data_IF_556428958748
#
_entry.id   IF_556428958748
#
_cell.length_a   1.000
_cell.length_b   1.000
_cell.length_c   1.000
_cell.angle_alpha   90.00
_cell.angle_beta   90.00
_cell.angle_gamma   90.00
#
_symmetry.space_group_name_H-M   'P 1'
#
loop_
_entity.id
_entity.type
_entity.pdbx_description
1 polymer ?
#
# COMPACT_ATOMS: atom_id res chain seq x y z
N UNK A 1 -13.99 -8.13 3.79
CA UNK A 1 -14.32 -6.33 4.59
C UNK A 1 -14.34 -6.11 5.63
N UNK A 2 -15.01 -7.19 6.60
CA UNK A 2 -15.21 -6.80 8.07
C UNK A 2 -13.81 -6.93 8.97
N UNK A 3 -13.18 -7.60 8.42
CA UNK A 3 -11.85 -8.08 9.32
C UNK A 3 -10.51 -7.08 8.83
N UNK A 4 -10.93 -6.70 7.44
CA UNK A 4 -9.80 -5.96 6.97
C UNK A 4 -9.98 -4.21 7.58
N UNK A 5 -11.20 -3.39 8.09
CA UNK A 5 -11.73 -2.24 8.14
C UNK A 5 -11.39 -2.61 9.84
N UNK A 6 -11.42 -3.39 10.26
CA UNK A 6 -10.92 -3.92 12.11
C UNK A 6 -9.67 -3.06 11.94
N UNK A 7 -8.75 -4.20 11.39
CA UNK A 7 -7.38 -3.98 11.28
C UNK A 7 -6.55 -2.93 11.16
N UNK A 8 -7.31 -2.39 9.79
CA UNK A 8 -6.83 -1.01 9.48
C UNK A 8 -6.90 0.21 10.75
N UNK A 9 -8.24 0.21 11.41
CA UNK A 9 -8.05 0.85 12.32
C UNK A 9 -7.28 0.48 13.62
N UNK A 10 -6.87 -0.30 14.05
CA UNK A 10 -6.17 -0.98 15.09
C UNK A 10 -4.71 -0.26 14.61
N UNK A 11 -4.34 -1.00 13.16
CA UNK A 11 -2.71 -0.09 12.83
C UNK A 11 -2.98 1.15 12.43
N UNK A 12 -4.31 1.86 11.90
CA UNK A 12 -3.80 3.58 11.39
C UNK A 12 -4.53 4.36 12.64
N UNK A 13 -5.47 3.69 13.13
CA UNK A 13 -6.18 4.75 14.47
C UNK A 13 -7.01 5.32 13.67
N UNK A 14 -7.99 6.39 14.60
CA UNK A 14 -9.32 6.47 14.24
C UNK A 14 -9.96 7.61 12.78
N UNK A 15 -8.83 8.18 12.77
CA UNK A 15 -9.01 8.65 11.48
C UNK A 15 -9.00 7.15 10.05
N UNK A 16 -9.21 6.17 10.12
CA UNK A 16 -8.98 5.18 9.43
C UNK A 16 -10.74 4.46 9.21
N UNK A 17 -11.74 5.07 10.66
CA UNK A 17 -12.45 4.60 10.88
C UNK A 17 -13.57 5.42 9.66
N UNK A 18 -13.12 6.89 9.16
CA UNK A 18 -14.23 7.97 7.91
C UNK A 18 -14.27 7.72 6.98
N UNK A 19 -13.37 6.08 6.68
CA UNK A 19 -13.81 5.62 5.38
C UNK A 19 -13.75 3.84 5.39
N UNK A 20 -14.59 3.25 4.42
CA UNK A 20 -14.44 1.79 4.78
C UNK A 20 -14.47 1.08 3.19
N UNK A 21 -13.29 -0.07 3.51
CA UNK A 21 -13.20 -0.66 1.91
C UNK A 21 -14.22 -1.55 2.22
N UNK A 22 -14.33 -1.73 1.24
CA UNK A 22 -15.73 -2.62 0.19
C UNK A 22 -15.43 -3.60 -0.68
N UNK A 23 -16.50 -4.23 -0.84
CA UNK A 23 -16.02 -4.86 -2.02
C UNK A 23 -15.52 -4.52 -3.51
N UNK A 24 -16.05 -3.62 -3.73
CA UNK A 24 -15.46 -2.74 -5.03
C UNK A 24 -13.99 -1.98 -5.02
N UNK A 25 -13.28 -2.08 -4.30
CA UNK A 25 -12.18 -1.69 -3.26
C UNK A 25 -11.34 -2.88 -3.90
N UNK A 26 -11.47 -4.58 -3.84
CA UNK A 26 -10.85 -5.71 -3.73
C UNK A 26 -9.91 -6.08 -5.13
N UNK A 27 -8.86 -6.08 -5.51
CA UNK A 27 -8.12 -6.04 -6.38
C UNK A 27 -7.56 -7.88 -7.01
N UNK A 28 -6.91 -8.25 -5.88
CA UNK A 28 -6.17 -9.62 -6.47
C UNK A 28 -6.35 -10.38 -4.81
N UNK A 29 -5.92 -11.97 -4.60
CA UNK A 29 -5.52 -12.60 -3.90
C UNK A 29 -4.95 -13.41 -4.56
N UNK A 30 -3.41 -13.97 -3.41
CA UNK A 30 -2.26 -14.34 -3.48
C UNK A 30 -2.13 -15.03 -2.72
N UNK A 31 -1.59 -16.63 -3.07
CA UNK A 31 -1.85 -17.75 -2.39
C UNK A 31 0.11 -17.88 -2.33
N UNK A 32 0.91 -18.25 -1.35
CA UNK A 32 1.96 -18.34 -1.04
C UNK A 32 2.34 -19.91 -0.90
N UNK A 33 3.58 -20.16 -1.90
CA UNK A 33 3.83 -21.76 -1.30
C UNK A 33 4.40 -22.02 -0.05
N UNK A 34 3.45 -23.55 -0.09
CA UNK A 34 3.92 -24.17 1.19
C UNK A 34 3.27 -23.18 2.66
N UNK A 35 2.58 -22.26 2.61
CA UNK A 35 1.58 -22.14 3.80
C UNK A 35 0.13 -22.16 3.47
N UNK A 36 -0.71 -22.48 4.07
CA UNK A 36 -2.74 -21.87 4.17
C UNK A 36 -2.74 -20.64 4.42
N UNK A 37 -1.69 -19.71 4.13
CA UNK A 37 -2.00 -18.00 3.49
C UNK A 37 -2.76 -17.37 2.63
N UNK A 38 -3.61 -16.68 2.57
CA UNK A 38 -4.27 -15.84 0.97
C UNK A 38 -4.00 -14.78 1.74
N UNK A 39 -3.60 -13.99 0.96
CA UNK A 39 -3.11 -12.55 1.11
C UNK A 39 -4.74 -11.95 -0.06
N UNK A 40 -5.17 -11.21 0.74
CA UNK A 40 -6.25 -10.29 -0.29
C UNK A 40 -6.27 -8.97 -0.60
N UNK A 41 -5.77 -8.28 -0.85
CA UNK A 41 -5.34 -6.91 -1.85
C UNK A 41 -6.72 -6.13 -1.87
N UNK A 42 -6.44 -4.98 -1.57
CA UNK A 42 -7.25 -3.82 -1.69
C UNK A 42 -7.20 -2.09 -2.39
N UNK A 43 -7.33 -1.79 -2.93
CA UNK A 43 -7.30 -0.23 -3.17
C UNK A 43 -8.72 0.57 -3.02
N UNK A 44 -8.18 1.63 -1.81
CA UNK A 44 -9.12 2.54 -1.79
C UNK A 44 -8.23 4.33 -2.18
N UNK A 45 -9.43 4.72 -2.87
CA UNK A 45 -9.51 6.27 -3.37
C UNK A 45 -10.09 6.71 -1.73
N UNK A 46 -8.52 7.68 -1.58
CA UNK A 46 -9.47 8.59 -0.64
C UNK A 46 -9.12 10.32 -0.96
N UNK A 47 -9.44 10.83 -0.02
CA UNK A 47 -9.38 12.64 -0.33
C UNK A 47 -7.96 12.68 0.10
N UNK A 48 -7.12 13.81 -0.23
CA UNK A 48 -6.04 14.07 0.37
C UNK A 48 -6.13 14.24 2.25
N UNK A 49 -7.28 14.92 1.99
CA UNK A 49 -7.51 15.52 3.73
C UNK A 49 -7.94 13.91 4.42
N UNK A 50 -8.49 13.10 4.29
CA UNK A 50 -8.70 11.95 4.80
C UNK A 50 -7.11 11.10 4.70
N UNK A 51 -6.44 11.32 4.15
CA UNK A 51 -4.84 10.17 3.56
C UNK A 51 -4.10 11.38 4.80
N UNK A 52 -4.28 12.74 4.76
CA UNK A 52 -3.32 13.32 6.27
C UNK A 52 -3.94 13.66 7.54
N UNK A 53 -5.34 12.68 7.45
CA UNK A 53 -5.75 12.45 8.76
C UNK A 53 -5.14 11.33 9.45
N UNK A 54 -4.96 10.39 8.15
CA UNK A 54 -4.65 8.75 8.40
C UNK A 54 -2.98 8.65 9.26
N UNK A 55 -2.26 9.68 8.57
CA UNK A 55 -1.12 9.80 8.81
C UNK A 55 -0.91 10.57 10.25
N UNK A 56 -1.76 11.76 10.09
CA UNK A 56 -1.50 12.46 11.61
C UNK A 56 -1.85 11.34 12.77
N UNK A 57 -2.65 10.65 12.29
CA UNK A 57 -3.58 9.86 13.47
C UNK A 57 -2.59 8.30 13.94
N UNK A 58 -1.43 8.07 13.27
CA UNK A 58 -1.29 6.64 13.08
C UNK A 58 -0.49 6.72 13.69
N UNK A 59 0.46 7.32 14.44
CA UNK A 59 1.41 7.28 15.36
C UNK A 59 0.65 7.06 17.06
N UNK A 60 -0.75 7.44 16.60
CA UNK A 60 -1.40 7.08 18.37
C UNK A 60 -2.06 6.22 18.13
N UNK A 61 -2.03 5.25 16.96
CA UNK A 61 -2.56 3.60 16.21
C UNK A 61 -2.42 2.54 18.04
N UNK A 62 -2.94 1.64 17.99
CA UNK A 62 -2.74 0.81 18.75
C UNK A 62 -1.52 0.29 18.60
N UNK A 63 -1.24 -0.25 17.66
CA UNK A 63 0.26 -0.90 16.81
C UNK A 63 1.37 -0.15 16.66
N UNK A 64 1.52 0.86 16.69
CA UNK A 64 2.49 1.78 16.63
C UNK A 64 3.72 1.77 17.57
N UNK A 65 4.29 1.67 17.11
CA UNK A 65 6.06 1.28 17.76
C UNK A 65 6.20 -0.08 18.08
N UNK A 66 4.94 -0.74 17.66
CA UNK A 66 4.93 -2.30 18.10
C UNK A 66 5.25 -3.49 16.53
N UNK A 67 3.62 -3.32 15.92
CA UNK A 67 3.68 -4.22 14.83
C UNK A 67 3.67 -2.96 13.38
N UNK A 68 4.19 -2.21 13.53
CA UNK A 68 3.77 -0.85 12.56
C UNK A 68 4.79 0.28 12.79
N UNK A 69 6.23 0.47 12.73
CA UNK A 69 7.25 1.33 12.61
C UNK A 69 6.90 2.49 12.34
N UNK A 70 5.76 3.40 11.46
CA UNK A 70 6.19 4.12 10.91
C UNK A 70 4.73 3.87 9.02
N UNK A 71 4.43 5.03 8.66
CA UNK A 71 4.56 5.09 7.65
C UNK A 71 4.93 5.94 6.43
N UNK A 72 4.58 5.59 5.57
CA UNK A 72 5.85 6.18 4.39
C UNK A 72 5.01 6.81 3.23
N UNK A 73 5.07 7.87 2.14
CA UNK A 73 4.26 7.96 0.99
C UNK A 73 4.96 7.68 0.25
N UNK A 74 4.82 6.20 -0.93
CA UNK A 74 5.35 6.22 -2.31
C UNK A 74 5.91 7.49 -2.80
N UNK A 75 6.94 7.43 -3.44
CA UNK A 75 7.25 8.81 -4.51
C UNK A 75 6.64 7.66 -6.06
N UNK A 76 6.23 8.83 -6.39
CA UNK A 76 5.93 8.38 -7.87
C UNK A 76 6.46 9.09 -8.98
N UNK A 77 7.25 10.11 -8.72
CA UNK A 77 8.34 10.71 -9.38
C UNK A 77 9.46 9.71 -9.93
N UNK A 78 10.07 10.03 -11.10
CA UNK A 78 11.30 9.96 -11.29
C UNK A 78 12.43 11.38 -11.48
N UNK A 79 13.63 11.71 -10.39
CA UNK A 79 14.32 12.25 -10.40
C UNK A 79 15.04 12.09 -12.01
N UNK A 80 15.98 13.33 -11.89
CA UNK A 80 16.76 13.53 -13.27
C UNK A 80 17.82 12.23 -13.63
N UNK A 81 18.10 12.02 -12.28
CA UNK A 81 19.16 10.75 -12.55
C UNK A 81 19.11 9.03 -13.26
N UNK A 82 17.41 9.20 -13.02
CA UNK A 82 17.00 8.03 -13.55
C UNK A 82 17.09 6.95 -12.71
N UNK A 83 17.34 7.47 -11.34
CA UNK A 83 17.28 6.31 -9.82
C UNK A 83 16.42 6.72 -9.12
N UNK A 84 16.83 8.01 -8.37
CA UNK A 84 16.28 8.79 -7.19
C UNK A 84 14.22 8.78 -7.55
N UNK A 85 13.87 8.74 -6.29
CA UNK A 85 12.27 8.55 -6.58
C UNK A 85 11.83 7.27 -6.63
N UNK A 86 10.80 6.81 -7.25
CA UNK A 86 9.89 5.54 -7.47
C UNK A 86 10.92 4.29 -7.34
N UNK A 87 12.16 4.56 -8.47
CA UNK A 87 13.04 3.11 -8.38
C UNK A 87 13.62 3.19 -7.00
N UNK A 88 14.57 4.11 -6.83
CA UNK A 88 15.05 3.87 -5.65
C UNK A 88 14.44 3.02 -4.13
N UNK A 89 13.58 3.95 -4.40
CA UNK A 89 11.77 2.75 -3.47
C UNK A 89 11.65 1.60 -3.43
N UNK A 90 11.61 1.12 -4.54
CA UNK A 90 11.24 0.09 -4.95
C UNK A 90 12.69 -0.85 -4.80
N UNK A 91 13.72 -0.52 -4.43
CA UNK A 91 15.22 -1.37 -3.80
C UNK A 91 14.80 -1.80 -2.20
N UNK A 92 14.20 -1.32 -2.03
CA UNK A 92 13.72 -1.48 -0.14
C UNK A 92 13.12 -2.71 0.23
N UNK A 93 13.01 -3.43 1.14
CA UNK A 93 12.66 -4.56 1.04
C UNK A 93 11.43 -4.63 1.09
N UNK A 94 10.48 -5.74 0.79
CA UNK A 94 8.90 -5.74 0.67
C UNK A 94 9.12 -7.09 1.69
N UNK A 95 7.09 -7.35 2.29
CA UNK A 95 7.41 -8.03 2.27
C UNK A 95 6.30 -8.80 1.10
N UNK A 96 6.44 -10.43 1.52
CA UNK A 96 5.23 -10.90 0.61
C UNK A 96 5.36 -10.59 -0.97
N UNK A 97 4.23 -10.42 -1.23
CA UNK A 97 3.59 -9.95 -2.42
C UNK A 97 3.59 -8.28 -2.68
N UNK A 98 3.93 -7.73 -1.37
CA UNK A 98 3.87 -6.05 -1.44
C UNK A 98 4.34 -5.12 -2.29
N UNK A 99 5.12 -5.69 -2.88
CA UNK A 99 5.67 -5.24 -4.30
C UNK A 99 5.08 -5.14 -5.04
N UNK A 100 5.11 -6.48 -5.78
CA UNK A 100 3.79 -6.75 -6.71
C UNK A 100 2.91 -6.27 -6.88
N UNK A 101 2.05 -6.47 -5.89
CA UNK A 101 0.44 -5.80 -5.54
C UNK A 101 0.67 -3.95 -5.75
N UNK A 102 1.77 -3.49 -5.33
CA UNK A 102 2.25 -1.96 -5.40
C UNK A 102 1.92 -1.89 -6.95
N UNK A 103 3.18 -2.58 -7.71
CA UNK A 103 2.94 -2.54 -9.35
C UNK A 103 2.00 -2.59 -10.08
N UNK A 104 1.31 -3.54 -9.54
CA UNK A 104 -0.18 -3.81 -10.42
C UNK A 104 -1.25 -2.48 -10.17
N UNK A 105 -1.25 -2.33 -8.94
CA UNK A 105 -2.03 -1.18 -8.39
C UNK A 105 -1.64 -0.16 -9.23
N UNK A 106 -0.61 0.39 -9.36
CA UNK A 106 0.02 1.71 -9.93
C UNK A 106 -0.46 1.53 -11.63
N UNK A 107 -0.02 0.84 -12.41
CA UNK A 107 -0.25 0.23 -13.46
C UNK A 107 -2.00 0.39 -13.57
N UNK A 108 -2.74 -0.50 -12.92
CA UNK A 108 -4.01 -0.93 -13.00
C UNK A 108 -4.59 0.84 -12.63
N UNK A 109 -4.69 1.23 -11.35
CA UNK A 109 -4.95 2.50 -11.89
C UNK A 109 -4.22 4.43 -12.46
N UNK A 110 -3.55 4.20 -13.47
CA UNK A 110 -3.01 4.85 -14.59
C UNK A 110 -2.14 6.01 -13.54
N UNK A 111 -1.61 5.47 -12.95
CA UNK A 111 -0.74 6.09 -12.00
C UNK A 111 0.55 6.56 -12.79
N UNK A 112 1.36 5.46 -13.46
CA UNK A 112 2.25 5.84 -13.84
C UNK A 112 2.32 5.39 -15.69
N UNK A 113 3.16 5.80 -16.20
CA UNK A 113 2.72 5.70 -17.95
C UNK A 113 3.39 4.27 -18.23
N UNK A 114 2.67 3.55 -19.15
CA UNK A 114 2.71 2.37 -19.52
C UNK A 114 3.73 1.48 -19.88
N UNK A 115 4.36 0.75 -19.14
CA UNK A 115 5.74 0.17 -19.54
C UNK A 115 6.69 1.10 -18.58
N UNK A 116 6.15 1.75 -17.97
CA UNK A 116 7.10 2.29 -16.44
C UNK A 116 7.89 1.40 -15.82
N UNK A 117 7.21 -0.20 -15.93
CA UNK A 117 8.21 -1.31 -14.89
C UNK A 117 8.41 -2.37 -16.22
N UNK A 118 8.06 -2.54 -17.43
CA UNK A 118 8.88 -3.17 -18.34
C UNK A 118 10.01 -3.35 -18.41
N UNK A 119 11.31 -2.70 -17.69
CA UNK A 119 12.23 -2.56 -17.97
C UNK A 119 12.99 -3.16 -16.61
N UNK A 120 12.69 -4.17 -15.97
CA UNK A 120 13.76 -5.42 -15.58
C UNK A 120 12.70 -6.41 -15.55
N UNK A 121 13.76 -7.62 -16.19
CA UNK A 121 13.16 -9.03 -15.79
C UNK A 121 14.06 -8.80 -14.14
N UNK A 122 13.15 -9.06 -13.38
CA UNK A 122 13.71 -9.86 -11.87
C UNK A 122 14.39 -11.29 -12.61
#
# INVERSE_FOLDING_TARGET
EAGLNRELTEELGKAAADFHVERADYRSSHAGPGTRIVAHFYAKRLTLQQLVAVEMGAPRAKDHGLEVLGLVRVPLYTLRDGVGGLPAFLENSFIGAAKEQLLEALQDLELVEPGSFTARKI
#
